data_IF_351574817372
#
_entry.id   IF_351574817372
#
_cell.length_a   1.000
_cell.length_b   1.000
_cell.length_c   1.000
_cell.angle_alpha   90.00
_cell.angle_beta   90.00
_cell.angle_gamma   90.00
#
_symmetry.space_group_name_H-M   'P 1'
#
loop_
_entity.id
_entity.type
_entity.pdbx_description
1 polymer ?
#
# COMPACT_ATOMS: atom_id res chain seq x y z
N UNK A 1 -7.05 27.09 -30.82
CA UNK A 1 -6.49 27.17 -31.81
C UNK A 1 -6.62 26.59 -32.97
N UNK A 2 -6.92 27.63 -34.11
CA UNK A 2 -7.97 27.01 -35.62
C UNK A 2 -6.77 26.41 -36.37
N UNK A 3 -7.16 25.24 -36.58
CA UNK A 3 -6.02 24.32 -37.41
C UNK A 3 -6.64 25.24 -38.93
N UNK A 4 -5.30 25.14 -39.56
CA UNK A 4 -4.84 26.23 -40.79
C UNK A 4 -5.86 25.45 -41.95
N UNK A 5 -5.98 26.41 -42.57
CA UNK A 5 -7.05 26.12 -43.87
C UNK A 5 -6.32 25.68 -44.93
N UNK A 6 -6.63 24.64 -46.19
CA UNK A 6 -5.72 24.21 -46.91
C UNK A 6 -5.03 25.22 -48.09
N UNK A 7 -5.44 26.24 -47.98
CA UNK A 7 -5.12 27.80 -48.95
C UNK A 7 -3.83 28.32 -47.77
N UNK A 8 -3.64 28.07 -46.91
CA UNK A 8 -2.63 28.81 -45.58
C UNK A 8 -1.71 28.03 -45.83
N UNK A 9 -1.35 26.89 -46.09
CA UNK A 9 -0.25 25.45 -46.23
C UNK A 9 0.70 26.26 -46.91
N UNK A 10 2.11 25.93 -47.07
CA UNK A 10 3.03 26.32 -48.08
C UNK A 10 2.77 25.05 -48.60
N UNK A 11 2.87 25.43 -50.15
CA UNK A 11 2.99 24.44 -51.45
C UNK A 11 4.18 24.19 -51.30
N UNK A 12 4.43 23.04 -51.76
CA UNK A 12 5.09 21.78 -51.74
C UNK A 12 5.58 22.37 -53.29
N UNK A 13 6.90 22.27 -53.21
CA UNK A 13 7.80 23.05 -54.40
C UNK A 13 7.42 21.91 -55.64
N UNK A 14 7.11 22.47 -56.63
CA UNK A 14 7.19 21.57 -57.68
C UNK A 14 8.18 20.06 -57.69
N UNK A 15 9.01 20.48 -57.82
CA UNK A 15 10.21 19.83 -57.77
C UNK A 15 10.25 18.35 -56.27
N UNK A 16 9.93 18.93 -55.54
CA UNK A 16 10.11 17.84 -54.37
C UNK A 16 8.39 17.07 -54.63
N UNK A 17 7.11 17.22 -54.90
CA UNK A 17 6.33 16.79 -55.40
C UNK A 17 6.61 15.66 -56.59
N UNK A 18 7.09 15.96 -57.61
CA UNK A 18 7.77 14.90 -58.83
C UNK A 18 8.63 13.88 -57.85
N UNK A 19 9.82 14.27 -57.12
CA UNK A 19 10.97 13.20 -56.67
C UNK A 19 9.68 12.89 -55.30
N UNK A 20 9.30 13.04 -54.93
CA UNK A 20 7.74 12.04 -53.86
C UNK A 20 7.24 11.11 -54.65
N UNK A 21 6.57 11.46 -55.96
CA UNK A 21 5.65 10.89 -56.53
C UNK A 21 6.17 9.97 -57.63
N UNK A 22 7.45 10.16 -57.95
CA UNK A 22 8.85 9.37 -58.72
C UNK A 22 9.60 8.10 -57.49
N UNK A 23 9.62 8.19 -56.21
CA UNK A 23 10.08 7.66 -55.33
C UNK A 23 9.86 6.12 -55.71
N UNK A 24 11.21 5.24 -55.82
CA UNK A 24 10.87 3.97 -56.03
C UNK A 24 11.54 3.45 -54.89
N UNK A 25 10.84 3.18 -53.86
CA UNK A 25 10.96 2.12 -52.72
C UNK A 25 11.94 0.72 -53.18
N UNK A 26 12.06 0.73 -54.43
CA UNK A 26 13.28 -0.31 -54.98
C UNK A 26 14.52 -0.08 -54.75
N UNK A 27 14.78 1.24 -54.41
CA UNK A 27 16.23 1.80 -54.49
C UNK A 27 16.69 2.04 -53.09
N UNK A 28 15.82 1.37 -51.97
CA UNK A 28 15.68 1.24 -51.03
C UNK A 28 16.30 0.22 -49.95
N UNK A 29 17.80 0.65 -49.38
CA UNK A 29 18.33 -0.31 -48.96
C UNK A 29 17.42 -1.21 -48.32
N UNK A 30 17.53 -2.62 -48.60
CA UNK A 30 16.40 -3.68 -47.51
C UNK A 30 17.53 -3.78 -46.42
N UNK A 31 16.42 -3.21 -44.99
CA UNK A 31 17.22 -3.85 -44.12
C UNK A 31 16.90 -5.26 -43.45
N UNK A 32 17.54 -5.98 -42.97
CA UNK A 32 17.53 -7.41 -42.35
C UNK A 32 16.83 -7.45 -41.13
N UNK A 33 15.79 -7.73 -41.39
CA UNK A 33 14.82 -8.07 -40.06
C UNK A 33 15.45 -9.44 -40.12
N UNK A 34 16.03 -9.52 -38.41
CA UNK A 34 15.74 -11.00 -38.16
C UNK A 34 14.92 -11.62 -36.80
N UNK A 35 14.19 -12.54 -37.54
CA UNK A 35 13.09 -13.08 -36.55
C UNK A 35 13.62 -13.88 -35.35
N UNK A 36 14.37 -13.78 -34.64
CA UNK A 36 14.50 -14.32 -33.47
C UNK A 36 13.85 -15.22 -32.43
N UNK A 37 13.32 -16.25 -33.83
CA UNK A 37 12.66 -17.56 -32.63
C UNK A 37 13.52 -18.44 -32.22
N UNK A 38 14.30 -18.33 -30.42
CA UNK A 38 14.73 -18.83 -29.86
C UNK A 38 13.85 -20.22 -29.60
N UNK A 39 14.21 -21.23 -29.49
CA UNK A 39 13.97 -22.85 -28.99
C UNK A 39 13.92 -22.73 -27.63
N UNK A 40 12.78 -23.47 -27.13
CA UNK A 40 13.14 -23.58 -25.64
C UNK A 40 14.84 -24.77 -25.41
N UNK A 41 15.09 -24.26 -24.62
CA UNK A 41 16.63 -24.84 -24.45
C UNK A 41 16.02 -26.27 -23.29
N UNK A 42 17.37 -27.36 -23.82
CA UNK A 42 17.28 -28.29 -23.08
C UNK A 42 17.09 -28.44 -21.82
N UNK A 43 17.62 -27.17 -20.90
CA UNK A 43 16.74 -26.87 -19.31
C UNK A 43 15.71 -26.77 -19.19
N UNK A 44 14.81 -25.84 -20.19
CA UNK A 44 13.72 -24.90 -20.00
C UNK A 44 12.44 -26.50 -19.95
N UNK A 45 13.12 -27.34 -21.26
CA UNK A 45 12.51 -28.07 -20.72
C UNK A 45 12.15 -29.53 -19.94
N UNK A 46 13.34 -29.20 -19.36
CA UNK A 46 13.92 -30.58 -18.57
C UNK A 46 12.85 -30.00 -17.10
N UNK A 47 13.14 -28.64 -16.76
CA UNK A 47 12.61 -28.08 -16.04
C UNK A 47 10.62 -28.02 -15.44
N UNK A 48 10.41 -27.54 -16.64
CA UNK A 48 8.80 -28.00 -17.26
C UNK A 48 8.63 -29.24 -17.27
N UNK A 49 9.31 -30.67 -17.31
CA UNK A 49 8.93 -31.62 -17.40
C UNK A 49 9.04 -32.10 -15.51
N UNK A 50 9.88 -31.61 -14.77
CA UNK A 50 9.87 -31.81 -13.39
C UNK A 50 8.64 -31.10 -12.54
N UNK A 51 8.44 -29.55 -13.19
CA UNK A 51 7.15 -28.63 -12.66
C UNK A 51 6.02 -29.57 -13.00
N UNK A 52 5.61 -30.10 -14.31
CA UNK A 52 4.26 -31.00 -14.95
C UNK A 52 4.22 -32.65 -13.82
N UNK A 53 5.68 -33.07 -13.47
CA UNK A 53 5.71 -34.33 -12.90
C UNK A 53 5.64 -34.08 -11.58
N UNK A 54 5.62 -32.84 -10.80
CA UNK A 54 5.14 -32.67 -9.29
C UNK A 54 3.71 -32.32 -9.16
N UNK A 55 3.20 -31.23 -10.07
CA UNK A 55 2.38 -31.48 -10.48
C UNK A 55 1.27 -32.26 -10.22
N UNK A 56 1.30 -33.05 -11.27
CA UNK A 56 0.59 -34.18 -11.59
C UNK A 56 0.72 -35.32 -10.29
N UNK A 57 1.63 -35.43 -9.87
CA UNK A 57 2.01 -36.14 -8.14
C UNK A 57 1.00 -35.75 -7.05
N UNK A 58 0.46 -33.74 -7.18
CA UNK A 58 -0.18 -33.48 -6.35
C UNK A 58 -1.25 -33.63 -6.43
N UNK A 59 -1.89 -33.62 -7.84
CA UNK A 59 -3.38 -33.81 -8.52
C UNK A 59 -3.97 -35.13 -8.21
N UNK A 60 -3.49 -36.23 -8.40
CA UNK A 60 -3.66 -37.73 -8.11
C UNK A 60 -3.06 -38.38 -6.50
N UNK A 61 -2.61 -36.80 -5.47
CA UNK A 61 -2.07 -37.62 -4.32
C UNK A 61 -3.22 -38.06 -3.22
N UNK A 62 -3.77 -39.18 -3.31
CA UNK A 62 -4.55 -39.62 -2.14
C UNK A 62 -4.38 -39.24 -0.50
N UNK A 63 -4.79 -38.39 -0.19
CA UNK A 63 -5.29 -37.89 1.41
C UNK A 63 -5.40 -39.19 2.03
N UNK A 64 -6.03 -40.09 1.79
CA UNK A 64 -6.32 -41.30 2.68
C UNK A 64 -4.74 -41.74 3.51
N UNK A 65 -3.86 -41.87 1.97
CA UNK A 65 -2.60 -42.58 2.63
C UNK A 65 -1.53 -41.66 3.21
N UNK A 66 -2.20 -40.75 4.13
CA UNK A 66 -1.57 -39.58 5.21
C UNK A 66 -1.77 -40.57 6.47
N UNK A 67 -0.33 -40.68 7.28
CA UNK A 67 -0.87 -41.11 8.54
C UNK A 67 -1.65 -40.09 9.81
N UNK A 68 -2.37 -41.20 10.08
CA UNK A 68 -3.05 -40.06 11.60
C UNK A 68 -2.37 -39.95 12.58
N UNK A 69 -3.14 -38.92 12.59
CA UNK A 69 -1.90 -38.09 13.69
C UNK A 69 -2.90 -37.16 14.34
N UNK A 70 -2.74 -37.38 16.25
CA UNK A 70 -3.68 -36.65 17.15
C UNK A 70 -2.57 -35.41 17.02
N UNK A 71 -3.57 -34.34 16.66
CA UNK A 71 -3.33 -33.19 17.10
C UNK A 71 -4.40 -32.78 18.41
N UNK A 72 -3.17 -32.52 19.12
CA UNK A 72 -3.63 -31.75 20.59
C UNK A 72 -4.13 -29.96 20.76
N UNK A 73 -4.88 -29.67 20.38
CA UNK A 73 -5.41 -28.16 20.14
C UNK A 73 -5.53 -27.72 21.74
N UNK A 74 -4.93 -26.92 22.33
CA UNK A 74 -5.19 -26.49 24.12
C UNK A 74 -5.87 -25.46 23.62
N UNK A 75 -7.33 -25.29 23.95
CA UNK A 75 -8.01 -23.83 24.35
C UNK A 75 -8.14 -23.89 25.96
N UNK A 76 -7.28 -23.30 26.96
CA UNK A 76 -7.22 -23.60 28.34
C UNK A 76 -7.93 -22.40 28.71
N UNK A 77 -8.95 -22.71 29.16
CA UNK A 77 -9.93 -21.55 30.40
C UNK A 77 -9.20 -20.64 31.15
N UNK A 78 -9.89 -19.20 30.77
CA UNK A 78 -8.88 -18.54 31.39
C UNK A 78 -8.94 -18.87 33.11
N UNK A 79 -7.71 -18.75 33.86
CA UNK A 79 -7.85 -18.72 35.31
C UNK A 79 -8.26 -18.09 35.93
N UNK A 80 -8.31 -18.21 37.56
CA UNK A 80 -8.67 -17.62 38.68
C UNK A 80 -8.11 -15.90 38.30
N UNK A 81 -7.28 -15.65 38.49
CA UNK A 81 -6.38 -14.79 38.60
C UNK A 81 -6.53 -13.55 37.29
N UNK A 82 -6.86 -14.54 35.85
CA UNK A 82 -7.38 -13.48 34.70
C UNK A 82 -8.76 -12.69 35.02
N UNK A 83 -9.65 -13.58 35.28
CA UNK A 83 -10.98 -14.05 35.59
C UNK A 83 -11.34 -12.59 36.59
N UNK A 84 -10.38 -12.68 37.67
CA UNK A 84 -10.61 -12.03 38.86
C UNK A 84 -9.98 -9.92 38.63
N UNK A 85 -8.82 -10.15 37.67
CA UNK A 85 -8.05 -9.10 36.58
C UNK A 85 -9.62 -8.39 35.74
N UNK A 86 -10.54 -9.16 35.41
CA UNK A 86 -11.24 -8.21 34.43
C UNK A 86 -12.19 -8.13 34.84
N UNK A 87 -12.91 -8.97 36.07
CA UNK A 87 -14.04 -8.37 37.11
C UNK A 87 -13.77 -7.22 37.63
N UNK A 88 -12.23 -6.64 38.21
CA UNK A 88 -12.29 -5.64 38.75
C UNK A 88 -11.73 -4.41 37.62
N UNK A 89 -11.45 -4.82 36.43
CA UNK A 89 -11.50 -3.69 35.28
C UNK A 89 -12.78 -3.39 35.20
N UNK A 90 -13.57 -4.57 34.95
CA UNK A 90 -15.02 -4.24 34.32
C UNK A 90 -15.73 -3.20 35.72
N UNK A 91 -15.70 -3.44 37.16
CA UNK A 91 -16.06 -2.78 38.16
C UNK A 91 -15.70 -1.22 38.13
N UNK A 92 -14.05 -1.25 37.94
CA UNK A 92 -13.62 -0.24 37.41
C UNK A 92 -14.43 0.93 36.27
N UNK A 93 -14.65 0.41 35.41
CA UNK A 93 -15.03 0.71 34.08
C UNK A 93 -16.39 1.40 34.45
N UNK A 94 -17.53 0.53 35.30
CA UNK A 94 -18.39 0.71 35.80
C UNK A 94 -18.92 1.53 36.53
N UNK A 95 -17.62 1.95 37.76
CA UNK A 95 -17.98 3.19 38.78
C UNK A 95 -17.74 4.36 37.78
N UNK A 96 -16.95 4.30 37.14
CA UNK A 96 -16.56 5.57 36.37
C UNK A 96 -17.99 6.15 35.98
N UNK A 97 -18.13 5.28 34.69
CA UNK A 97 -19.61 5.21 33.68
C UNK A 97 -20.81 6.31 34.59
N UNK A 98 -21.31 4.97 35.72
CA UNK A 98 -22.32 5.51 36.54
C UNK A 98 -21.91 6.70 37.76
N UNK A 99 -20.70 7.21 37.74
CA UNK A 99 -19.81 8.05 38.76
C UNK A 99 -21.14 9.23 38.55
N UNK A 100 -21.86 9.98 40.01
CA UNK A 100 -22.53 10.93 40.14
C UNK A 100 -21.85 12.05 40.58
N UNK A 101 -21.62 13.20 39.58
CA UNK A 101 -20.88 14.42 40.45
C UNK A 101 -21.59 15.25 40.79
N UNK A 102 -22.66 14.93 41.22
CA UNK A 102 -23.70 15.29 42.74
C UNK A 102 -23.04 14.82 44.06
N UNK A 103 -22.37 13.62 43.86
CA UNK A 103 -21.64 13.23 45.35
C UNK A 103 -20.60 13.93 45.56
N UNK A 104 -19.97 14.67 44.54
CA UNK A 104 -18.65 15.79 44.90
C UNK A 104 -18.64 16.70 46.17
N UNK A 105 -18.14 16.71 46.90
CA UNK A 105 -18.11 17.74 47.73
C UNK A 105 -17.56 19.19 46.96
N UNK A 106 -18.42 20.17 47.38
CA UNK A 106 -17.95 21.31 46.97
C UNK A 106 -16.43 21.97 47.47
N UNK A 107 -15.50 22.40 46.45
CA UNK A 107 -14.44 22.46 46.77
C UNK A 107 -14.69 24.57 46.06
N UNK A 108 -14.14 25.15 47.26
CA UNK A 108 -13.80 26.63 47.01
C UNK A 108 -12.36 26.33 46.00
N UNK A 109 -11.81 26.84 44.74
CA UNK A 109 -10.50 27.05 44.39
C UNK A 109 -10.45 28.61 43.92
N UNK A 110 -9.19 28.91 44.82
CA UNK A 110 -8.59 30.06 44.62
C UNK A 110 -7.90 30.41 43.29
N UNK A 111 -8.01 30.67 42.58
CA UNK A 111 -7.33 30.83 40.88
C UNK A 111 -6.73 32.48 41.59
N UNK A 112 -5.36 32.11 41.51
CA UNK A 112 -5.06 33.54 41.52
C UNK A 112 -4.31 33.82 40.29
N UNK A 113 -4.82 34.95 39.81
CA UNK A 113 -4.11 35.90 38.46
C UNK A 113 -4.17 36.98 39.45
N UNK A 114 -2.84 37.27 39.82
CA UNK A 114 -2.06 38.24 40.09
C UNK A 114 -1.55 39.09 38.93
N UNK A 115 -2.23 40.82 38.89
CA UNK A 115 -2.17 41.32 37.61
C UNK A 115 -0.18 41.34 38.22
N UNK A 116 0.79 41.37 36.85
CA UNK A 116 2.08 41.45 37.16
C UNK A 116 2.30 43.35 37.98
N UNK A 117 3.03 43.44 39.40
CA UNK A 117 3.44 44.54 39.79
C UNK A 117 4.18 45.19 38.90
N UNK A 118 4.04 46.73 39.26
CA UNK A 118 4.94 47.51 38.57
C UNK A 118 5.97 47.20 38.88
N UNK A 119 6.79 46.66 39.85
CA UNK A 119 8.12 46.52 39.35
C UNK A 119 8.50 45.14 38.51
N UNK A 120 7.60 44.46 38.26
CA UNK A 120 7.74 43.07 37.68
C UNK A 120 7.75 43.59 36.09
N UNK A 121 6.81 44.57 35.69
CA UNK A 121 6.75 45.43 34.43
C UNK A 121 7.84 45.82 34.26
N UNK A 122 8.01 46.76 34.78
CA UNK A 122 9.60 47.75 34.89
C UNK A 122 11.04 46.94 34.70
N UNK A 123 10.73 45.46 35.57
CA UNK A 123 12.41 45.04 35.35
C UNK A 123 12.10 44.72 33.89
N UNK A 124 10.97 44.03 33.21
CA UNK A 124 10.84 43.13 32.26
C UNK A 124 11.03 43.86 30.74
N UNK A 125 10.42 45.27 31.01
CA UNK A 125 10.89 46.32 30.08
C UNK A 125 12.28 46.86 30.14
N UNK A 126 13.16 46.55 31.12
CA UNK A 126 14.98 46.66 30.93
C UNK A 126 15.28 45.27 30.55
N UNK A 127 15.04 44.56 30.66
CA UNK A 127 15.75 43.39 29.99
C UNK A 127 14.79 42.87 28.74
N UNK A 128 14.15 43.58 27.84
CA UNK A 128 13.74 43.52 26.18
C UNK A 128 14.65 44.69 25.63
#
# INVERSE_FOLDING_TARGET
MSSPLLKDLPKVALDLKSELEGFNHGCMKKAATAEKNVLPSAEDVAAEKTQQTLIAGIETFDPTSLKHTTTQEKNPLPDKDAIQQEKGKQQLISGIENFDPAKLKHAETLEKNPLPTKEAIDAEKIAA
#
